data_IF_333870307473
#
_entry.id   IF_333870307473
#
_cell.length_a   1.000
_cell.length_b   1.000
_cell.length_c   1.000
_cell.angle_alpha   90.00
_cell.angle_beta   90.00
_cell.angle_gamma   90.00
#
_symmetry.space_group_name_H-M   'P 1'
#
loop_
_entity.id
_entity.type
_entity.pdbx_description
1 polymer ?
#
# COMPACT_ATOMS: atom_id res chain seq x y z
N UNK A 1 1.88 15.63 2.72
CA UNK A 1 2.18 14.63 3.12
C UNK A 1 2.12 13.34 1.13
N UNK A 2 2.93 12.35 1.58
CA UNK A 2 2.71 11.49 0.65
C UNK A 2 1.91 10.25 1.23
N UNK A 3 1.23 9.60 0.62
CA UNK A 3 0.40 8.63 0.83
C UNK A 3 0.59 7.58 -0.12
N UNK A 4 1.27 6.54 0.03
CA UNK A 4 1.97 5.17 -1.11
C UNK A 4 0.53 4.01 -0.85
N UNK A 5 0.04 3.65 -2.01
CA UNK A 5 -0.95 2.88 -2.07
C UNK A 5 -0.58 1.34 -2.59
N UNK A 6 -0.26 0.63 -2.14
CA UNK A 6 0.34 -0.99 -2.85
C UNK A 6 -1.32 -1.83 -2.86
N UNK A 7 -1.28 -1.86 -4.10
CA UNK A 7 -2.60 -3.03 -4.77
C UNK A 7 -1.76 -4.07 -5.43
N UNK A 8 -2.73 -5.12 -5.13
CA UNK A 8 -2.65 -6.87 -5.12
C UNK A 8 -3.57 -7.14 -6.68
N UNK A 9 -4.39 -5.65 -6.95
CA UNK A 9 -5.70 -6.47 -7.94
C UNK A 9 -5.20 -6.80 -9.44
N UNK A 10 -5.68 -7.92 -9.65
CA UNK A 10 -5.30 -8.62 -11.21
C UNK A 10 -5.89 -7.66 -12.08
N UNK A 11 -5.67 -7.20 -13.16
CA UNK A 11 -6.16 -6.09 -14.48
C UNK A 11 -6.88 -7.24 -14.91
N UNK A 12 -8.06 -7.77 -14.69
CA UNK A 12 -8.51 -8.94 -15.25
C UNK A 12 -10.06 -8.67 -15.01
N UNK A 13 -11.21 -8.92 -16.11
CA UNK A 13 -12.05 -9.08 -15.49
C UNK A 13 -12.92 -8.01 -14.24
N UNK A 14 -13.49 -8.38 -13.03
CA UNK A 14 -13.86 -7.11 -12.10
C UNK A 14 -12.63 -6.70 -11.38
N UNK A 15 -11.88 -7.21 -11.23
CA UNK A 15 -10.91 -6.74 -10.91
C UNK A 15 -9.85 -5.62 -11.87
N UNK A 16 -10.29 -5.00 -12.77
CA UNK A 16 -9.89 -3.76 -13.68
C UNK A 16 -11.11 -2.78 -13.11
N UNK A 17 -11.85 -3.20 -13.34
CA UNK A 17 -13.34 -1.78 -12.76
C UNK A 17 -12.86 -1.90 -11.23
N UNK A 18 -12.56 -2.36 -10.50
CA UNK A 18 -12.08 -2.58 -8.80
C UNK A 18 -11.07 -1.43 -9.02
N UNK A 19 -9.76 -2.06 -9.81
CA UNK A 19 -8.91 -0.72 -10.14
C UNK A 19 -8.98 0.57 -10.17
N UNK A 20 -9.58 0.60 -11.32
CA UNK A 20 -9.68 2.10 -12.59
C UNK A 20 -10.85 2.59 -11.00
N UNK A 21 -11.92 2.69 -10.40
CA UNK A 21 -12.27 3.21 -9.73
C UNK A 21 -11.91 3.17 -8.16
N UNK A 22 -10.95 2.55 -8.14
CA UNK A 22 -10.32 2.82 -6.83
C UNK A 22 -8.84 3.89 -7.21
N UNK A 23 -8.38 3.83 -8.51
CA UNK A 23 -7.38 4.60 -8.80
C UNK A 23 -8.15 6.35 -8.68
N UNK A 24 -9.18 6.24 -9.35
CA UNK A 24 -9.87 7.76 -9.38
C UNK A 24 -10.37 8.12 -8.29
N UNK A 25 -10.37 7.50 -7.15
CA UNK A 25 -10.73 7.62 -5.99
C UNK A 25 -9.73 7.87 -4.82
N UNK A 26 -8.49 7.09 -5.47
CA UNK A 26 -6.99 8.19 -4.64
C UNK A 26 -6.50 9.12 -5.51
N UNK A 27 -6.83 9.08 -6.53
CA UNK A 27 -6.34 10.60 -7.43
C UNK A 27 -7.19 11.68 -6.26
N UNK A 28 -8.51 11.67 -6.36
CA UNK A 28 -9.42 12.33 -5.64
C UNK A 28 -8.58 12.90 -4.14
N UNK A 29 -8.43 12.18 -3.30
CA UNK A 29 -7.04 12.82 -2.57
C UNK A 29 -6.52 13.77 -2.72
N UNK A 30 -5.76 14.25 -4.01
CA UNK A 30 -5.47 15.43 -4.39
C UNK A 30 -5.65 16.68 -4.13
N UNK A 31 -7.15 16.60 -3.75
CA UNK A 31 -8.07 17.80 -3.62
C UNK A 31 -8.49 18.09 -2.02
N UNK A 32 -7.74 16.65 -0.87
CA UNK A 32 -7.72 17.18 0.33
C UNK A 32 -6.83 17.64 0.95
N UNK A 33 -7.19 18.66 1.68
CA UNK A 33 -6.44 19.32 2.74
C UNK A 33 -6.86 19.26 4.04
N UNK A 34 -5.38 19.11 4.73
CA UNK A 34 -5.36 18.56 6.35
C UNK A 34 -5.30 19.42 6.80
N UNK A 35 -5.76 19.92 8.27
CA UNK A 35 -5.15 20.85 9.03
C UNK A 35 -5.62 20.84 10.70
N UNK A 36 -4.51 20.11 11.64
CA UNK A 36 -4.87 20.48 12.96
C UNK A 36 -5.32 21.78 13.71
N UNK A 37 -5.81 21.46 14.54
CA UNK A 37 -6.87 22.63 15.59
C UNK A 37 -6.29 21.94 17.03
N UNK A 38 -6.18 22.67 17.88
CA UNK A 38 -6.68 22.59 19.15
C UNK A 38 -7.75 21.38 19.72
N UNK A 39 -7.85 20.75 20.40
CA UNK A 39 -9.51 20.37 21.22
C UNK A 39 -9.60 21.03 21.82
N UNK A 40 -10.80 21.28 21.50
CA UNK A 40 -11.89 22.27 22.44
C UNK A 40 -12.45 21.71 23.82
N UNK A 41 -12.72 20.89 24.40
CA UNK A 41 -12.99 20.11 25.07
C UNK A 41 -12.07 18.58 25.33
N UNK A 42 -11.97 18.56 26.63
CA UNK A 42 -11.01 16.68 27.15
C UNK A 42 -11.58 15.59 27.03
N UNK A 43 -13.24 15.70 26.92
CA UNK A 43 -14.02 14.61 27.14
C UNK A 43 -14.64 14.34 25.85
N UNK A 44 -14.84 14.95 24.82
CA UNK A 44 -15.37 14.93 23.36
C UNK A 44 -14.91 14.15 22.46
N UNK A 45 -14.74 13.14 21.56
CA UNK A 45 -13.73 12.52 21.16
C UNK A 45 -14.06 12.96 19.61
N UNK A 46 -12.42 13.43 19.53
CA UNK A 46 -11.85 13.93 19.09
C UNK A 46 -11.68 13.44 17.64
N UNK A 47 -13.02 13.89 16.64
CA UNK A 47 -13.44 13.40 15.67
C UNK A 47 -12.84 14.30 14.63
N UNK A 48 -12.73 13.60 13.36
CA UNK A 48 -12.12 14.75 12.25
C UNK A 48 -13.40 15.38 11.52
N UNK A 49 -13.57 16.80 11.34
CA UNK A 49 -14.83 17.33 10.56
C UNK A 49 -14.39 17.93 9.53
N UNK A 50 -14.92 17.47 8.58
CA UNK A 50 -14.75 17.66 6.81
C UNK A 50 -15.73 18.90 6.26
N UNK A 51 -15.16 19.44 5.42
CA UNK A 51 -15.82 20.89 5.11
C UNK A 51 -15.64 20.84 3.80
N UNK A 52 -16.17 21.72 2.51
CA UNK A 52 -16.24 22.23 1.41
C UNK A 52 -16.94 21.08 0.25
N UNK A 53 -16.11 20.16 -1.15
CA UNK A 53 -16.98 20.00 -2.45
C UNK A 53 -16.56 18.58 -2.38
N UNK A 54 -16.37 17.91 -3.57
CA UNK A 54 -16.00 17.20 -4.29
C UNK A 54 -14.14 17.63 -4.82
N UNK A 55 -14.44 18.63 -5.24
CA UNK A 55 -13.10 19.31 -5.68
C UNK A 55 -12.35 20.24 -4.88
N UNK A 56 -12.93 20.39 -3.52
CA UNK A 56 -11.88 20.53 -2.43
C UNK A 56 -12.57 20.33 -1.29
N UNK A 57 -11.70 19.53 -0.70
CA UNK A 57 -11.84 18.77 0.85
C UNK A 57 -11.16 19.32 1.76
N UNK A 58 -11.42 20.28 3.05
CA UNK A 58 -10.67 20.38 4.15
C UNK A 58 -11.09 19.34 5.14
N UNK A 59 -9.90 18.74 6.09
CA UNK A 59 -10.14 17.71 6.90
C UNK A 59 -9.53 18.87 8.46
N UNK A 60 -10.39 18.62 9.04
CA UNK A 60 -10.18 19.65 10.22
C UNK A 60 -9.92 18.66 11.49
N UNK A 61 -8.78 18.49 11.56
CA UNK A 61 -8.06 16.96 12.96
C UNK A 61 -8.22 18.38 14.25
N UNK A 62 -8.87 17.10 15.42
CA UNK A 62 -8.88 18.41 16.20
C UNK A 62 -7.86 17.45 17.74
N UNK A 63 -6.47 18.37 17.98
CA UNK A 63 -5.71 17.16 18.43
C UNK A 63 -5.65 17.74 20.09
N UNK A 64 -5.33 16.96 21.19
CA UNK A 64 -4.54 17.08 22.32
C UNK A 64 -3.84 18.54 22.49
N UNK A 65 -4.24 19.10 23.63
CA UNK A 65 -3.01 20.24 23.59
C UNK A 65 -1.33 20.16 23.66
N UNK A 66 -1.25 19.09 24.31
CA UNK A 66 0.08 18.43 24.39
C UNK A 66 0.78 17.78 23.17
N UNK A 67 -0.25 17.26 21.64
CA UNK A 67 0.40 17.25 20.42
C UNK A 67 -0.01 18.19 20.03
N UNK A 68 -0.49 19.31 19.36
CA UNK A 68 -0.73 20.40 19.20
C UNK A 68 0.28 21.73 19.27
N UNK A 69 0.75 21.20 20.71
CA UNK A 69 1.63 21.84 21.52
C UNK A 69 3.34 21.42 20.45
N UNK A 70 3.64 20.37 19.79
CA UNK A 70 4.48 19.72 19.09
C UNK A 70 4.50 20.27 17.99
N UNK A 71 3.86 21.05 17.24
CA UNK A 71 3.40 20.95 15.63
C UNK A 71 4.56 22.22 15.70
N UNK A 72 5.21 22.52 14.04
CA UNK A 72 5.84 23.71 13.37
C UNK A 72 5.14 24.86 13.62
N UNK A 73 5.50 26.02 13.70
CA UNK A 73 4.54 27.25 14.18
C UNK A 73 3.55 27.38 12.62
N UNK A 74 4.22 27.42 11.74
CA UNK A 74 3.00 27.00 9.93
C UNK A 74 1.85 26.20 10.36
N UNK A 75 2.09 25.15 11.06
CA UNK A 75 0.61 24.31 11.31
C UNK A 75 -0.09 24.97 12.34
N UNK A 76 0.45 25.70 13.57
CA UNK A 76 -0.14 26.27 14.63
C UNK A 76 -1.12 27.27 14.05
N UNK A 77 -0.35 28.00 13.32
CA UNK A 77 -0.46 29.16 12.83
C UNK A 77 -1.95 29.25 11.58
N UNK A 78 -2.12 28.12 11.67
CA UNK A 78 -3.52 27.30 10.61
C UNK A 78 -2.92 27.01 9.31
N UNK A 79 -1.75 26.67 9.37
CA UNK A 79 -0.98 26.45 7.64
C UNK A 79 -1.96 24.48 7.31
N UNK A 80 -1.88 24.45 6.54
CA UNK A 80 -2.70 22.88 5.68
C UNK A 80 -1.95 22.17 4.70
N UNK A 81 -2.00 20.73 5.31
CA UNK A 81 -1.40 20.11 4.77
C UNK A 81 -1.96 19.49 3.50
N UNK A 82 -1.71 19.42 2.48
CA UNK A 82 -1.92 18.56 1.38
C UNK A 82 -1.21 16.80 1.18
N UNK A 83 -2.11 16.34 0.53
CA UNK A 83 -2.22 14.85 0.30
C UNK A 83 -1.37 14.77 -0.82
N UNK A 84 -0.38 14.50 -1.87
CA UNK A 84 0.02 13.33 -2.54
C UNK A 84 0.27 11.96 -2.53
N UNK A 85 -0.99 11.52 -3.40
CA UNK A 85 -1.05 10.31 -3.60
C UNK A 85 -0.56 9.21 -4.03
N UNK A 86 0.39 8.32 -4.23
CA UNK A 86 0.66 7.76 -5.53
C UNK A 86 0.32 6.06 -5.24
N UNK A 87 -0.01 5.38 -6.25
CA UNK A 87 -0.06 3.95 -6.28
C UNK A 87 0.73 3.58 -7.68
N UNK A 88 0.67 2.33 -6.77
CA UNK A 88 1.50 1.24 -7.39
C UNK A 88 0.26 -0.28 -7.48
N UNK A 89 0.57 -0.93 -8.73
CA UNK A 89 -0.14 -1.89 -8.72
C UNK A 89 0.11 -2.92 -9.42
N UNK A 90 0.26 -4.23 -8.59
CA UNK A 90 0.95 -5.74 -9.62
C UNK A 90 -0.07 -6.92 -9.09
N UNK A 91 -0.53 -7.11 -9.96
CA UNK A 91 -2.01 -8.41 -9.55
C UNK A 91 -1.21 -9.75 -9.18
N UNK A 92 -1.73 -9.96 -8.71
CA UNK A 92 -0.86 -11.49 -7.94
C UNK A 92 -1.74 -12.51 -7.46
N UNK A 93 -2.64 -13.05 -8.82
CA UNK A 93 -3.50 -13.81 -8.80
C UNK A 93 -3.61 -15.09 -10.00
N UNK A 94 -4.03 -16.11 -9.90
CA UNK A 94 -4.53 -17.33 -11.01
C UNK A 94 -4.98 -17.22 -11.96
N UNK A 95 -6.06 -16.39 -11.96
CA UNK A 95 -6.90 -16.24 -13.55
C UNK A 95 -6.41 -15.78 -14.21
N UNK A 96 -5.49 -14.85 -14.23
CA UNK A 96 -4.42 -14.14 -14.73
C UNK A 96 -3.45 -15.31 -15.87
N UNK A 97 -2.81 -16.44 -14.48
CA UNK A 97 -2.15 -17.22 -15.51
C UNK A 97 -2.12 -17.87 -16.01
N UNK A 98 -3.64 -18.52 -16.46
CA UNK A 98 -3.64 -19.51 -16.68
C UNK A 98 -4.72 -19.12 -17.82
N UNK A 99 -5.20 -18.21 -17.97
CA UNK A 99 -5.81 -17.34 -19.16
C UNK A 99 -4.91 -16.76 -20.02
N UNK A 100 -3.54 -16.54 -19.41
CA UNK A 100 -2.28 -15.91 -19.76
C UNK A 100 -2.09 -16.53 -20.85
N UNK A 101 -2.27 -17.67 -20.93
CA UNK A 101 -1.30 -18.44 -22.02
C UNK A 101 -2.53 -19.12 -22.93
N UNK A 102 -3.85 -18.16 -23.45
CA UNK A 102 -4.78 -18.60 -23.95
C UNK A 102 -5.24 -17.15 -24.56
N UNK A 103 -4.82 -16.22 -24.70
CA UNK A 103 -5.80 -15.07 -24.62
C UNK A 103 -5.02 -13.52 -25.36
N UNK A 104 -4.78 -13.20 -26.28
CA UNK A 104 -4.17 -11.93 -26.71
C UNK A 104 -4.28 -10.76 -25.77
N UNK A 105 -4.69 -10.57 -24.83
CA UNK A 105 -5.15 -9.64 -23.69
C UNK A 105 -3.86 -9.67 -23.00
N UNK A 106 -2.54 -10.19 -22.83
CA UNK A 106 -1.73 -10.71 -21.80
C UNK A 106 -1.11 -8.72 -22.18
N UNK A 107 -0.56 -8.72 -23.35
CA UNK A 107 -0.02 -7.29 -23.56
C UNK A 107 -0.83 -5.82 -23.23
N UNK A 108 -1.74 -6.06 -23.16
CA UNK A 108 -3.11 -4.93 -22.65
C UNK A 108 -3.04 -4.79 -21.15
N UNK A 109 -2.88 -5.76 -20.48
CA UNK A 109 -3.28 -5.59 -18.97
C UNK A 109 -1.80 -5.91 -18.35
N UNK A 110 -0.83 -6.32 -18.60
CA UNK A 110 0.17 -5.43 -18.26
C UNK A 110 0.84 -3.95 -18.51
N UNK A 111 0.18 -3.85 -19.40
CA UNK A 111 0.76 -2.16 -19.94
C UNK A 111 -0.52 -1.04 -19.87
N UNK A 112 -1.29 -1.67 -18.89
CA UNK A 112 -2.10 -0.87 -17.92
C UNK A 112 -1.51 -0.97 -16.56
N UNK A 113 -1.10 -1.65 -16.46
CA UNK A 113 -0.45 -2.06 -14.90
C UNK A 113 1.31 -1.11 -14.95
N UNK A 114 1.49 -1.52 -15.56
CA UNK A 114 3.12 -0.31 -15.85
C UNK A 114 2.87 0.99 -16.60
N UNK A 115 2.08 1.37 -17.23
CA UNK A 115 1.86 2.69 -17.36
C UNK A 115 0.97 3.15 -16.03
N UNK A 116 0.46 2.51 -15.52
CA UNK A 116 0.09 3.03 -14.06
C UNK A 116 0.89 3.12 -12.98
N UNK A 117 1.70 2.51 -12.85
CA UNK A 117 2.92 2.58 -12.16
C UNK A 117 4.04 3.62 -12.60
N UNK A 118 4.34 3.82 -13.96
CA UNK A 118 5.21 4.84 -14.47
C UNK A 118 4.50 5.85 -13.73
N UNK A 119 3.23 6.60 -14.43
CA UNK A 119 2.41 7.67 -14.29
C UNK A 119 2.35 7.99 -12.13
N UNK A 120 2.56 7.00 -11.73
CA UNK A 120 3.00 6.98 -10.27
C UNK A 120 4.17 7.29 -9.58
N UNK A 121 5.04 6.84 -10.45
CA UNK A 121 6.61 7.10 -10.45
C UNK A 121 7.25 8.91 -10.47
N UNK A 122 6.70 9.18 -11.70
CA UNK A 122 7.31 10.20 -11.83
C UNK A 122 6.36 11.20 -11.06
N UNK A 123 5.41 10.94 -10.53
CA UNK A 123 4.24 12.09 -9.50
C UNK A 123 5.66 11.90 -8.02
N UNK A 124 6.00 10.60 -8.03
CA UNK A 124 6.63 10.60 -6.47
C UNK A 124 8.26 11.00 -6.75
N UNK A 125 8.54 10.92 -7.65
CA UNK A 125 9.56 11.97 -8.46
C UNK A 125 9.61 13.01 -8.13
N UNK A 126 8.47 14.08 -8.60
CA UNK A 126 7.95 15.05 -8.51
C UNK A 126 8.03 15.59 -7.22
N UNK A 127 7.24 14.58 -6.02
CA UNK A 127 6.80 15.17 -4.60
C UNK A 127 8.38 14.89 -3.79
N UNK A 128 9.34 13.83 -4.11
CA UNK A 128 10.75 14.08 -3.87
C UNK A 128 11.40 14.94 -4.24
N UNK A 129 11.78 15.99 -5.79
CA UNK A 129 12.40 16.68 -5.43
C UNK A 129 11.81 17.94 -4.82
N UNK A 130 10.18 18.22 -4.72
CA UNK A 130 9.68 19.26 -4.17
C UNK A 130 10.53 19.00 -2.49
N UNK A 131 10.83 18.23 -2.14
CA UNK A 131 11.00 17.88 -0.54
C UNK A 131 12.16 17.63 -0.65
N UNK A 132 13.42 17.83 -1.41
CA UNK A 132 14.54 17.06 -1.40
C UNK A 132 15.66 17.48 -0.07
N UNK A 133 15.15 19.10 0.47
CA UNK A 133 16.18 19.36 1.57
C UNK A 133 15.75 18.89 3.17
N UNK A 134 14.36 18.19 2.74
CA UNK A 134 13.71 17.80 4.20
C UNK A 134 13.91 16.20 4.44
N UNK A 135 14.21 15.44 3.13
CA UNK A 135 14.03 14.18 3.17
C UNK A 135 15.65 13.12 3.49
N UNK A 136 15.65 12.17 3.73
CA UNK A 136 17.06 11.61 3.86
C UNK A 136 17.73 11.01 2.67
N UNK A 137 19.15 11.46 2.79
CA UNK A 137 19.76 11.40 1.77
C UNK A 137 20.45 10.08 1.12
N UNK A 138 19.50 8.88 1.17
CA UNK A 138 19.58 7.62 0.31
C UNK A 138 18.44 7.53 -0.16
N UNK A 139 17.30 8.85 -0.38
CA UNK A 139 15.92 8.47 -1.26
C UNK A 139 16.53 8.42 -2.57
N UNK A 140 17.46 9.80 -3.17
CA UNK A 140 18.20 9.58 -4.50
C UNK A 140 18.66 8.33 -5.32
N UNK A 141 19.01 7.28 -4.32
CA UNK A 141 19.47 6.00 -4.90
C UNK A 141 18.43 4.89 -4.98
N UNK A 142 17.54 4.67 -3.70
CA UNK A 142 16.40 4.57 -3.79
C UNK A 142 15.65 4.46 -5.17
N UNK A 143 15.50 5.82 -5.63
CA UNK A 143 14.49 6.41 -6.68
C UNK A 143 15.12 6.06 -7.96
N UNK A 144 16.81 6.01 -8.09
CA UNK A 144 17.19 5.52 -9.00
C UNK A 144 17.04 3.67 -9.30
N UNK A 145 17.15 2.97 -8.10
CA UNK A 145 16.99 1.86 -8.00
C UNK A 145 15.48 1.16 -8.47
N UNK A 146 14.28 2.06 -7.62
CA UNK A 146 13.30 2.13 -8.38
C UNK A 146 12.49 1.79 -9.62
N UNK A 147 13.88 3.05 -10.31
CA UNK A 147 13.38 3.24 -12.01
C UNK A 147 14.01 2.13 -12.84
N UNK A 148 15.13 1.64 -12.03
CA UNK A 148 15.74 0.48 -13.10
C UNK A 148 14.92 -0.84 -13.17
N UNK A 149 13.98 -1.08 -11.53
CA UNK A 149 13.07 -2.06 -11.16
C UNK A 149 12.59 -2.09 -12.17
N UNK A 150 11.03 -0.83 -12.60
CA UNK A 150 10.33 -0.60 -13.06
C UNK A 150 10.37 -1.31 -14.71
N UNK A 151 11.56 -0.82 -15.14
CA UNK A 151 12.15 -1.17 -16.53
C UNK A 151 12.72 -2.37 -16.74
N UNK A 152 12.93 -3.20 -15.84
CA UNK A 152 13.45 -4.40 -16.03
C UNK A 152 12.75 -5.34 -16.79
N UNK A 153 11.59 -4.91 -17.01
CA UNK A 153 10.43 -5.62 -17.98
C UNK A 153 10.46 -7.39 -17.14
N UNK A 154 10.58 -7.14 -15.52
CA UNK A 154 10.23 -8.32 -15.08
C UNK A 154 8.65 -8.63 -15.17
N UNK A 155 8.16 -10.34 -15.78
CA UNK A 155 6.70 -10.44 -15.51
C UNK A 155 6.63 -10.44 -13.81
N UNK A 156 5.05 -9.53 -13.27
CA UNK A 156 4.87 -9.52 -11.78
C UNK A 156 6.04 -8.77 -10.65
N UNK A 157 6.32 -7.53 -11.41
CA UNK A 157 7.79 -6.95 -10.50
C UNK A 157 7.58 -6.83 -9.30
N UNK A 158 7.29 -7.50 -8.31
CA UNK A 158 6.82 -7.06 -6.85
C UNK A 158 8.33 -6.38 -6.10
N UNK A 159 9.02 -6.46 -6.91
CA UNK A 159 10.45 -5.75 -6.18
C UNK A 159 10.14 -4.31 -5.96
N UNK A 160 8.92 -3.65 -6.75
CA UNK A 160 8.45 -2.65 -7.24
C UNK A 160 7.84 -1.77 -5.43
N UNK A 161 7.28 -2.52 -4.71
CA UNK A 161 6.53 -2.45 -3.73
C UNK A 161 7.48 -2.33 -2.31
N UNK A 162 8.64 -3.08 -2.05
CA UNK A 162 9.80 -2.49 -1.44
C UNK A 162 10.18 -1.61 -1.35
N UNK A 163 10.63 -1.26 -2.62
CA UNK A 163 11.63 -0.05 -3.02
C UNK A 163 10.65 1.38 -2.97
N UNK A 164 9.29 1.26 -3.24
CA UNK A 164 8.33 2.33 -3.21
C UNK A 164 8.13 2.29 -1.18
N UNK A 165 7.54 1.50 -0.58
CA UNK A 165 7.44 1.26 0.78
C UNK A 165 8.88 2.26 1.17
N UNK A 166 9.98 1.52 1.20
CA UNK A 166 11.15 2.21 1.94
C UNK A 166 11.36 3.83 1.64
N UNK A 167 11.19 4.34 0.34
CA UNK A 167 10.78 5.50 0.08
C UNK A 167 10.06 6.06 0.54
N UNK A 168 8.84 5.44 0.46
CA UNK A 168 7.78 5.95 1.52
C UNK A 168 8.21 6.62 2.53
N UNK A 169 8.71 5.74 3.95
CA UNK A 169 9.29 5.67 4.63
C UNK A 169 10.16 6.54 5.18
N UNK A 170 11.14 6.88 4.17
CA UNK A 170 12.11 7.83 4.61
C UNK A 170 11.32 9.21 4.10
N UNK A 171 10.43 9.27 3.07
CA UNK A 171 9.78 10.50 3.20
C UNK A 171 8.78 10.72 4.25
N UNK A 172 8.76 9.75 5.64
CA UNK A 172 7.33 10.49 6.65
C UNK A 172 6.27 10.26 6.60
N UNK A 173 5.88 9.45 4.63
CA UNK A 173 4.85 9.31 4.32
C UNK A 173 3.53 8.06 5.12
N UNK A 174 2.09 7.96 4.20
CA UNK A 174 1.28 6.92 5.06
C UNK A 174 1.55 5.66 4.19
N UNK A 175 1.60 4.46 4.45
CA UNK A 175 1.85 3.33 3.42
C UNK A 175 -0.06 2.55 4.00
N UNK A 176 -0.93 2.25 2.70
CA UNK A 176 -1.39 1.58 2.68
C UNK A 176 -1.25 0.37 1.49
N UNK A 177 -1.75 -0.80 1.63
CA UNK A 177 -2.07 -1.77 1.25
C UNK A 177 -3.12 -2.55 1.29
N UNK A 178 -3.56 -2.94 -0.29
CA UNK A 178 -5.13 -3.35 -0.11
C UNK A 178 -5.48 -4.60 -1.43
N UNK A 179 -6.15 -5.15 -1.46
CA UNK A 179 -7.04 -6.05 -2.78
C UNK A 179 -7.79 -5.89 -3.06
N UNK A 180 -9.12 -6.65 -3.57
CA UNK A 180 -10.10 -7.26 -4.17
C UNK A 180 -10.85 -6.87 -3.04
N UNK A 181 -10.68 -7.66 -1.24
CA UNK A 181 -11.05 -8.04 -0.20
C UNK A 181 -10.42 -7.72 0.97
N UNK A 182 -9.43 -7.31 0.91
CA UNK A 182 -8.36 -6.84 1.39
C UNK A 182 -8.34 -8.01 2.71
N UNK A 183 -8.53 -9.00 2.67
CA UNK A 183 -8.63 -10.40 3.34
C UNK A 183 -7.21 -11.38 2.82
N UNK A 184 -7.11 -11.63 1.76
CA UNK A 184 -6.17 -13.03 1.23
C UNK A 184 -5.05 -12.62 1.33
N UNK A 185 -4.89 -11.24 -0.22
CA UNK A 185 -3.59 -10.64 -0.77
C UNK A 185 -3.07 -9.83 -0.11
N UNK A 186 -4.37 -8.71 0.69
CA UNK A 186 -3.47 -7.85 1.89
C UNK A 186 -2.88 -8.59 2.64
N UNK A 187 -3.22 -9.85 3.15
CA UNK A 187 -2.49 -10.47 4.64
C UNK A 187 -1.02 -10.97 4.20
N UNK A 188 -1.20 -11.23 2.69
CA UNK A 188 0.30 -11.16 1.76
C UNK A 188 1.75 -10.25 2.25
N UNK A 189 0.83 -9.35 1.59
CA UNK A 189 1.40 -8.36 1.37
C UNK A 189 1.93 -7.25 2.52
N UNK A 190 0.90 -7.28 3.61
CA UNK A 190 1.40 -6.64 4.40
C UNK A 190 1.98 -7.59 5.30
N UNK A 191 2.00 -8.54 6.10
CA UNK A 191 3.15 -9.79 6.55
C UNK A 191 4.07 -9.32 6.26
N UNK A 192 4.57 -9.59 4.63
CA UNK A 192 5.83 -9.12 4.21
C UNK A 192 6.07 -7.93 4.66
N UNK A 193 5.47 -6.51 4.52
CA UNK A 193 6.02 -5.68 5.19
C UNK A 193 6.62 -5.32 6.26
N UNK A 194 5.69 -5.82 7.15
CA UNK A 194 5.84 -6.05 8.42
C UNK A 194 7.46 -6.81 9.00
N UNK A 195 7.55 -8.12 8.19
CA UNK A 195 8.54 -9.08 8.19
C UNK A 195 10.41 -8.19 7.62
N UNK A 196 9.89 -7.28 6.46
CA UNK A 196 10.71 -6.41 6.01
C UNK A 196 11.02 -5.36 6.82
N UNK A 197 10.46 -5.12 7.73
CA UNK A 197 10.74 -3.65 8.64
C UNK A 197 11.71 -4.41 9.77
N UNK A 198 11.15 -5.63 10.13
CA UNK A 198 12.20 -6.81 11.02
C UNK A 198 13.39 -6.52 10.39
N UNK A 199 13.55 -6.92 9.26
CA UNK A 199 15.00 -7.14 8.59
C UNK A 199 15.78 -6.27 8.92
N UNK A 200 15.20 -5.47 7.92
CA UNK A 200 15.75 -3.68 7.90
C UNK A 200 16.20 -2.74 9.39
N UNK A 201 15.35 -3.52 10.36
CA UNK A 201 15.56 -2.26 10.85
C UNK A 201 15.86 -2.97 12.75
N UNK A 202 15.29 -4.30 12.87
CA UNK A 202 15.64 -4.82 14.01
C UNK A 202 16.73 -5.83 14.18
N UNK A 203 17.71 -5.71 13.58
CA UNK A 203 19.09 -6.66 13.24
C UNK A 203 18.37 -7.80 13.14
N UNK A 204 17.07 -9.01 12.77
CA UNK A 204 16.70 -9.58 12.32
C UNK A 204 17.47 -10.31 10.82
N UNK A 205 17.95 -11.29 10.88
CA UNK A 205 18.91 -11.89 9.66
C UNK A 205 17.57 -11.94 8.30
N UNK A 206 18.03 -12.15 7.26
CA UNK A 206 17.38 -12.26 6.65
C UNK A 206 16.89 -13.61 6.22
N UNK A 207 17.58 -14.55 6.59
CA UNK A 207 17.59 -16.30 6.72
C UNK A 207 16.12 -16.17 7.37
N UNK A 208 15.66 -15.27 8.46
CA UNK A 208 14.56 -15.73 9.28
C UNK A 208 13.49 -15.31 8.75
N UNK A 209 13.21 -14.53 7.42
CA UNK A 209 12.10 -13.44 7.03
C UNK A 209 11.08 -14.67 6.68
N UNK A 210 11.29 -15.90 6.35
CA UNK A 210 10.28 -16.81 6.05
C UNK A 210 9.54 -17.42 6.36
N UNK A 211 10.64 -17.93 8.42
CA UNK A 211 10.09 -18.21 9.26
C UNK A 211 8.96 -16.78 9.95
N UNK A 212 9.29 -15.76 9.73
CA UNK A 212 8.80 -14.73 10.58
C UNK A 212 7.00 -14.46 9.71
N UNK A 213 7.06 -14.47 8.46
CA UNK A 213 6.30 -14.65 7.39
C UNK A 213 5.39 -15.65 7.96
N UNK A 214 5.80 -16.75 8.15
CA UNK A 214 5.08 -18.07 8.29
C UNK A 214 3.86 -18.40 10.34
N UNK A 215 4.85 -17.09 10.80
CA UNK A 215 4.65 -16.93 12.06
C UNK A 215 3.46 -16.44 11.78
N UNK A 216 3.65 -15.03 11.36
CA UNK A 216 2.86 -13.84 11.36
C UNK A 216 1.29 -14.14 10.30
N UNK A 217 1.38 -14.83 9.79
CA UNK A 217 0.39 -15.93 8.67
C UNK A 217 -0.70 -16.64 9.75
N UNK A 218 0.08 -17.60 10.31
CA UNK A 218 -0.22 -18.77 11.11
C UNK A 218 -1.35 -18.14 12.58
N UNK A 219 -0.03 -17.06 13.25
CA UNK A 219 -0.51 -16.54 14.50
C UNK A 219 -0.72 -15.22 14.70
N UNK A 220 -0.62 -14.68 13.98
CA UNK A 220 -0.28 -13.12 13.57
C UNK A 220 -2.43 -12.50 13.48
N UNK A 221 -2.44 -11.64 13.66
CA UNK A 221 -3.65 -10.93 13.33
C UNK A 221 -4.59 -10.52 12.37
N UNK A 222 -3.81 -11.16 11.00
CA UNK A 222 -3.90 -10.99 9.29
C UNK A 222 -4.87 -12.54 9.41
N UNK A 223 -4.81 -13.47 10.48
CA UNK A 223 -5.47 -14.57 10.02
C UNK A 223 -7.00 -14.55 10.81
N UNK A 224 -7.07 -13.25 11.67
CA UNK A 224 -8.26 -13.10 12.24
C UNK A 224 -9.21 -12.58 11.52
N UNK A 225 -8.43 -11.69 10.77
CA UNK A 225 -9.27 -10.53 10.06
C UNK A 225 -9.91 -11.88 9.00
N UNK A 226 -9.37 -12.60 8.33
CA UNK A 226 -10.02 -13.68 7.70
C UNK A 226 -11.01 -14.75 8.81
N UNK A 227 -10.82 -14.67 9.94
CA UNK A 227 -11.95 -15.00 10.74
C UNK A 227 -12.93 -14.39 10.51
N UNK A 228 -12.63 -13.18 11.29
CA UNK A 228 -14.57 -11.95 11.40
C UNK A 228 -14.62 -11.73 9.87
N UNK A 229 -14.43 -11.86 8.68
CA UNK A 229 -14.84 -11.83 7.31
C UNK A 229 -15.70 -13.15 6.58
N UNK A 230 -14.95 -14.48 7.15
CA UNK A 230 -15.41 -15.72 6.76
C UNK A 230 -16.44 -16.72 7.60
N UNK A 231 -16.14 -16.01 8.94
CA UNK A 231 -16.12 -17.34 10.32
C UNK A 231 -14.78 -18.28 10.09
N UNK A 232 -13.64 -18.58 9.19
CA UNK A 232 -13.05 -19.40 9.17
C UNK A 232 -11.41 -18.69 9.59
N UNK A 233 -10.61 -19.40 10.06
CA UNK A 233 -9.09 -18.97 9.94
C UNK A 233 -8.46 -19.63 9.10
N UNK A 234 -8.62 -18.66 7.44
CA UNK A 234 -7.89 -19.52 6.44
C UNK A 234 -8.03 -18.93 5.88
N UNK A 235 -6.78 -18.25 4.89
CA UNK A 235 -6.63 -17.72 3.65
C UNK A 235 -7.75 -18.67 2.61
N UNK A 236 -8.34 -18.09 1.64
CA UNK A 236 -8.88 -18.52 0.86
C UNK A 236 -8.47 -18.55 -0.59
N UNK A 237 -6.64 -19.52 -0.60
CA UNK A 237 -6.24 -20.02 -1.55
C UNK A 237 -6.26 -21.37 -1.87
N UNK A 238 -6.00 -21.37 -3.34
CA UNK A 238 -6.01 -23.09 -3.23
C UNK A 238 -3.96 -23.19 -3.90
N UNK A 239 -3.95 -24.61 -3.56
CA UNK A 239 -2.52 -24.93 -3.69
C UNK A 239 -2.06 -24.78 -5.00
N UNK A 240 -3.17 -24.74 -5.99
CA UNK A 240 -2.66 -24.56 -7.37
C UNK A 240 -2.23 -22.61 -7.74
N UNK A 241 -3.28 -21.83 -6.89
CA UNK A 241 -3.16 -20.81 -7.14
C UNK A 241 -1.64 -20.26 -6.50
N UNK A 242 -0.83 -21.15 -5.30
CA UNK A 242 -0.12 -20.54 -4.60
C UNK A 242 1.46 -20.81 -5.00
N UNK A 243 1.29 -21.86 -6.23
CA UNK A 243 2.19 -22.23 -6.74
C UNK A 243 2.73 -20.59 -8.02
N UNK A 244 1.68 -19.87 -8.57
CA UNK A 244 2.04 -18.69 -9.37
C UNK A 244 2.55 -17.66 -8.62
N UNK A 245 2.19 -17.50 -7.44
CA UNK A 245 2.38 -16.43 -6.58
C UNK A 245 4.27 -16.20 -6.46
N UNK A 246 4.83 -15.02 -6.29
CA UNK A 246 5.74 -14.72 -5.84
C UNK A 246 6.34 -15.44 -4.39
N UNK A 247 7.45 -16.26 -4.33
CA UNK A 247 7.80 -16.65 -3.24
C UNK A 247 7.31 -16.50 -1.51
N UNK A 248 7.64 -14.55 -1.48
CA UNK A 248 7.22 -14.68 -0.25
C UNK A 248 5.84 -14.26 0.06
N UNK A 249 5.13 -14.24 -1.53
CA UNK A 249 3.54 -13.82 -0.94
C UNK A 249 2.65 -15.18 -0.90
N UNK A 250 3.41 -16.28 -0.81
CA UNK A 250 2.18 -17.31 -0.22
C UNK A 250 2.57 -18.04 1.06
N UNK A 251 0.96 -18.17 0.64
CA UNK A 251 0.55 -18.48 2.30
C UNK A 251 1.18 -20.07 2.87
N UNK A 252 1.41 -19.81 4.23
CA UNK A 252 2.12 -21.34 4.63
C UNK A 252 1.03 -22.21 4.47
N UNK A 253 1.87 -23.58 4.71
CA UNK A 253 0.92 -24.87 4.30
C UNK A 253 0.33 -24.87 5.95
N UNK A 254 -0.89 -25.32 5.90
CA UNK A 254 -2.31 -25.26 7.17
C UNK A 254 -2.94 -23.67 7.37
N UNK A 255 -2.34 -22.74 6.59
CA UNK A 255 -3.21 -21.23 6.79
C UNK A 255 -4.25 -21.39 5.75
N UNK A 256 -3.99 -21.58 4.65
CA UNK A 256 -5.33 -21.57 3.55
C UNK A 256 -5.83 -22.99 2.74
N UNK A 257 -7.11 -22.61 2.10
CA UNK A 257 -8.03 -23.99 1.77
C UNK A 257 -8.70 -23.40 1.12
N UNK A 258 -9.85 -23.80 0.46
CA UNK A 258 -10.65 -23.85 -0.98
C UNK A 258 -11.95 -23.80 0.02
N UNK A 259 -11.83 -22.49 0.69
CA UNK A 259 -13.07 -21.52 1.40
C UNK A 259 -14.11 -20.66 0.38
N UNK A 260 -15.30 -21.80 -0.06
CA UNK A 260 -15.98 -20.42 -0.76
C UNK A 260 -16.14 -19.20 0.16
N UNK A 261 -15.75 -17.83 -0.39
CA UNK A 261 -15.97 -16.24 0.21
C UNK A 261 -17.33 -15.87 -1.00
#
# INVERSE_FOLDING_TARGET
>A
MLISFEYLLTCDADELGMLEDSVEAIHALEHVQVRFVPATTTNSLLQPRFFGTRFYCKVVIPLPAHMFARLPQELKDGGSIRIVPVVFNIGIDHRASFARLKTLNFFSTTQVENDLNYKNFDKLKAFVNSSINNLSEDIPDLMKLLEHTMYSNKPKNVDIFPLAEKICRRAYGIRVTGCKSAKDRTSMGFTLEQGQLLVNNHNVDHHELQDILNQFRRNGTSIENALANTGIKAYAFSKVQLMTFPEYYRAQHGTYGNVQT
#
